data_IF_859584479756
#
_entry.id   IF_859584479756
#
_cell.length_a   1.000
_cell.length_b   1.000
_cell.length_c   1.000
_cell.angle_alpha   90.00
_cell.angle_beta   90.00
_cell.angle_gamma   90.00
#
_symmetry.space_group_name_H-M   'P 1'
#
loop_
_entity.id
_entity.type
_entity.pdbx_description
1 polymer ?
#
# COMPACT_ATOMS: atom_id res chain seq x y z
N UNK A 1 -28.81 5.39 -12.90
CA UNK A 1 -28.84 5.16 -11.36
C UNK A 1 -27.91 5.32 -10.89
N UNK A 2 -27.77 5.06 -9.01
CA UNK A 2 -27.26 5.96 -8.20
C UNK A 2 -25.92 5.43 -7.66
N UNK A 3 -25.51 4.06 -8.87
CA UNK A 3 -24.56 3.43 -8.35
C UNK A 3 -23.44 4.40 -9.17
N UNK A 4 -22.41 4.56 -8.30
CA UNK A 4 -20.79 5.27 -8.91
C UNK A 4 -19.81 4.09 -9.09
N UNK A 5 -19.28 3.92 -10.30
CA UNK A 5 -18.23 2.72 -10.99
C UNK A 5 -17.38 2.46 -9.73
N UNK A 6 -16.68 1.88 -9.79
CA UNK A 6 -15.15 1.45 -9.34
C UNK A 6 -14.14 2.46 -10.24
N UNK A 7 -14.57 2.41 -11.75
CA UNK A 7 -13.60 3.13 -12.12
C UNK A 7 -13.46 4.73 -11.64
N UNK A 8 -14.54 5.39 -11.29
CA UNK A 8 -14.86 6.36 -10.67
C UNK A 8 -14.23 6.78 -9.28
N UNK A 9 -14.99 5.42 -8.45
CA UNK A 9 -14.40 5.80 -7.16
C UNK A 9 -12.69 5.95 -7.22
N UNK A 10 -12.12 5.09 -8.00
CA UNK A 10 -10.23 5.12 -8.08
C UNK A 10 -10.10 6.35 -8.66
N UNK A 11 -10.59 7.19 -9.38
CA UNK A 11 -10.56 8.28 -10.08
C UNK A 11 -10.39 9.41 -9.01
N UNK A 12 -11.89 9.09 -8.14
CA UNK A 12 -11.38 10.19 -7.16
C UNK A 12 -10.48 9.92 -6.06
N UNK A 13 -10.24 8.83 -5.65
CA UNK A 13 -8.86 8.79 -4.64
C UNK A 13 -7.85 9.14 -5.17
N UNK A 14 -7.45 8.33 -6.61
CA UNK A 14 -6.40 9.59 -7.13
C UNK A 14 -6.11 10.65 -7.41
N UNK A 15 -7.30 11.72 -7.25
CA UNK A 15 -6.94 12.67 -7.06
C UNK A 15 -6.76 13.32 -5.08
N UNK A 16 -6.91 12.85 -4.67
CA UNK A 16 -6.18 13.10 -3.19
C UNK A 16 -5.33 12.48 -2.40
N UNK A 17 -5.01 11.92 -3.17
CA UNK A 17 -3.91 10.81 -2.27
C UNK A 17 -2.47 10.91 -3.07
N UNK A 18 -1.57 10.91 -2.38
CA UNK A 18 0.03 11.61 -2.95
C UNK A 18 0.35 9.75 -3.49
N UNK A 19 0.81 9.80 -5.00
CA UNK A 19 1.32 8.69 -5.46
C UNK A 19 2.76 9.07 -5.80
N UNK A 20 3.72 8.02 -5.83
CA UNK A 20 4.85 8.04 -5.86
C UNK A 20 5.18 7.28 -7.49
N UNK A 21 6.21 7.56 -7.43
CA UNK A 21 6.74 6.81 -8.59
C UNK A 21 7.55 5.42 -7.98
N UNK A 22 7.96 4.23 -9.15
CA UNK A 22 8.55 2.72 -8.17
C UNK A 22 10.43 3.47 -7.63
N UNK A 23 10.65 4.42 -8.61
CA UNK A 23 12.04 4.69 -8.26
C UNK A 23 12.28 6.04 -6.87
N UNK A 24 11.29 6.87 -6.99
CA UNK A 24 10.57 7.57 -5.32
C UNK A 24 10.37 6.70 -4.12
N UNK A 25 9.68 5.44 -4.70
CA UNK A 25 9.70 4.85 -3.57
C UNK A 25 10.82 3.58 -2.69
N UNK A 26 11.50 3.35 -4.51
CA UNK A 26 12.50 2.94 -3.85
C UNK A 26 13.70 3.45 -2.82
N UNK A 27 13.54 4.27 -3.46
CA UNK A 27 14.89 5.50 -2.53
C UNK A 27 14.38 5.63 -0.56
N UNK A 28 12.75 5.93 -0.56
CA UNK A 28 12.33 5.45 1.02
C UNK A 28 12.84 4.50 1.48
N UNK A 29 12.47 3.41 0.71
CA UNK A 29 12.90 2.02 1.40
C UNK A 29 14.73 2.18 1.44
N UNK A 30 15.52 1.99 0.59
CA UNK A 30 16.56 2.16 0.60
C UNK A 30 17.21 3.03 1.68
N UNK A 31 16.32 3.87 2.41
CA UNK A 31 16.59 5.26 3.75
C UNK A 31 16.06 4.19 4.77
N UNK A 32 15.59 3.53 4.54
CA UNK A 32 14.35 2.88 5.72
C UNK A 32 14.04 4.40 6.06
N UNK A 33 12.78 5.05 5.76
CA UNK A 33 12.43 5.99 5.72
C UNK A 33 10.82 5.88 5.85
N UNK A 34 10.14 4.50 5.47
CA UNK A 34 9.02 4.08 5.03
C UNK A 34 8.70 2.80 5.80
N UNK A 35 7.42 2.75 5.75
CA UNK A 35 6.59 0.69 5.90
C UNK A 35 6.00 0.54 4.82
N UNK A 36 6.59 -0.24 3.86
CA UNK A 36 6.10 -0.66 2.63
C UNK A 36 5.11 -1.79 2.88
N UNK A 37 3.51 -1.34 2.29
CA UNK A 37 2.64 -2.26 2.86
C UNK A 37 1.93 -3.28 1.62
N UNK A 38 2.05 -4.38 1.14
CA UNK A 38 1.90 -4.84 0.27
C UNK A 38 0.17 -5.28 0.87
N UNK A 39 -0.79 -4.93 -0.17
CA UNK A 39 -2.33 -4.95 -0.13
C UNK A 39 -2.57 -6.22 -0.70
N UNK A 40 -2.11 -6.99 -1.43
CA UNK A 40 -2.29 -8.23 -2.34
C UNK A 40 -2.55 -9.24 -1.78
N UNK A 41 -3.88 -10.31 -2.61
CA UNK A 41 -3.81 -11.30 -1.65
C UNK A 41 -2.87 -12.34 -1.75
N UNK A 42 -2.94 -13.17 -0.32
CA UNK A 42 -1.85 -14.35 0.09
C UNK A 42 -1.39 -14.87 -1.24
N UNK A 43 -2.32 -15.41 -2.00
CA UNK A 43 -1.69 -16.28 -3.20
C UNK A 43 -1.64 -15.63 -4.31
N UNK A 44 -1.45 -14.37 -4.05
CA UNK A 44 -0.89 -13.33 -5.21
C UNK A 44 1.06 -13.67 -4.81
N UNK A 45 1.68 -13.60 -3.14
CA UNK A 45 2.42 -13.46 -2.91
C UNK A 45 3.22 -14.58 -3.07
N UNK A 46 2.28 -15.99 -2.82
CA UNK A 46 2.81 -17.35 -3.09
C UNK A 46 3.30 -17.50 -4.73
N UNK A 47 2.26 -17.22 -5.39
CA UNK A 47 2.20 -17.02 -7.15
C UNK A 47 3.44 -16.59 -7.42
N UNK A 48 3.32 -14.82 -6.72
CA UNK A 48 4.59 -13.82 -7.41
C UNK A 48 5.54 -13.91 -6.49
N UNK A 49 5.48 -14.37 -5.68
CA UNK A 49 6.74 -13.89 -4.83
C UNK A 49 6.52 -12.56 -3.62
N UNK A 50 6.97 -12.29 -3.13
CA UNK A 50 7.13 -11.18 -2.13
C UNK A 50 8.42 -9.79 -2.33
N UNK A 51 7.82 -8.47 -2.07
CA UNK A 51 9.03 -7.44 -1.81
C UNK A 51 9.89 -7.65 -0.61
N UNK A 52 11.01 -7.83 -0.50
CA UNK A 52 12.00 -8.15 0.26
C UNK A 52 11.64 -6.70 1.46
N UNK A 53 11.14 -7.25 3.03
CA UNK A 53 10.93 -6.42 3.44
C UNK A 53 9.88 -5.60 3.52
N UNK A 54 9.06 -6.23 2.86
CA UNK A 54 7.53 -5.15 2.35
C UNK A 54 6.81 -6.60 4.10
N UNK A 55 5.80 -5.48 4.46
CA UNK A 55 4.66 -5.95 5.57
C UNK A 55 3.51 -6.20 4.83
N UNK A 56 2.94 -7.46 4.76
CA UNK A 56 1.71 -8.28 3.96
C UNK A 56 0.51 -8.17 5.32
N UNK A 57 -0.36 -6.91 4.42
CA UNK A 57 -1.70 -6.51 5.50
C UNK A 57 -2.58 -6.36 4.16
N UNK A 58 -3.23 -7.58 4.12
CA UNK A 58 -4.51 -8.01 2.87
C UNK A 58 -5.44 -6.81 2.88
N UNK A 59 -5.99 -6.44 1.43
CA UNK A 59 -6.31 -5.32 1.80
C UNK A 59 -7.79 -5.14 2.62
N UNK A 60 -8.65 -6.68 2.53
CA UNK A 60 -9.78 -6.30 3.72
C UNK A 60 -9.92 -6.09 4.75
N UNK A 61 -8.26 -6.62 5.70
CA UNK A 61 -7.87 -6.21 7.29
C UNK A 61 -7.17 -5.20 7.25
N UNK A 62 -7.14 -4.07 6.30
CA UNK A 62 -5.67 -3.12 6.43
C UNK A 62 -6.35 -2.15 7.17
N UNK A 63 -7.53 -1.44 7.92
CA UNK A 63 -7.78 -0.74 8.24
C UNK A 63 -8.26 -0.92 9.59
N UNK A 64 -8.34 -2.10 10.11
CA UNK A 64 -8.36 -2.78 11.32
C UNK A 64 -6.65 -3.63 11.68
N UNK A 65 -6.04 -3.73 10.67
CA UNK A 65 -4.72 -3.49 11.49
C UNK A 65 -3.80 -2.50 11.46
N UNK A 66 -4.19 -1.36 11.05
CA UNK A 66 -3.61 -0.14 11.16
C UNK A 66 -4.03 0.43 11.94
N UNK A 67 -5.38 0.67 12.45
CA UNK A 67 -6.05 1.01 13.89
C UNK A 67 -5.34 0.36 14.82
N UNK A 68 -4.60 1.75 16.14
CA UNK A 68 -4.03 0.99 17.12
C UNK A 68 -5.01 1.09 18.08
N UNK A 69 -6.19 1.44 18.20
CA UNK A 69 -7.31 0.63 18.99
C UNK A 69 -8.08 -0.47 18.71
N UNK A 70 -8.02 -0.86 17.91
CA UNK A 70 -8.35 -2.26 17.63
C UNK A 70 -7.75 -3.63 18.25
N UNK A 71 -8.04 -4.52 18.51
CA UNK A 71 -7.72 -5.54 18.96
C UNK A 71 -7.14 -6.12 17.68
N UNK A 72 -6.84 -6.00 16.15
CA UNK A 72 -6.20 -6.60 16.27
C UNK A 72 -4.56 -5.56 15.21
N UNK A 73 -4.82 -4.74 15.99
CA UNK A 73 -3.59 -3.63 15.53
C UNK A 73 -2.18 -4.34 15.51
N UNK A 74 -1.22 -4.83 14.66
CA UNK A 74 0.18 -4.75 14.67
C UNK A 74 1.17 -4.15 15.17
N UNK A 75 0.44 -4.33 16.55
CA UNK A 75 1.67 -3.34 17.61
C UNK A 75 3.41 -3.73 17.14
N UNK A 76 3.83 -3.16 17.27
CA UNK A 76 5.48 -3.26 16.98
C UNK A 76 6.17 -3.75 15.46
N UNK A 77 4.90 -3.81 14.37
CA UNK A 77 5.18 -4.29 13.51
C UNK A 77 5.62 -3.14 12.53
N UNK A 78 4.17 -2.02 12.69
CA UNK A 78 4.33 -0.85 11.83
C UNK A 78 5.61 0.12 13.03
N UNK A 79 6.01 0.94 11.96
CA UNK A 79 6.34 2.43 12.99
C UNK A 79 5.40 3.32 12.30
N UNK A 80 4.56 4.04 13.13
CA UNK A 80 3.84 4.90 13.00
C UNK A 80 4.54 6.18 12.52
N UNK A 81 5.73 6.50 12.89
CA UNK A 81 6.32 7.92 12.51
C UNK A 81 7.10 8.03 11.01
N UNK A 82 6.77 6.83 10.51
CA UNK A 82 7.20 6.36 8.66
C UNK A 82 6.34 6.64 7.90
N UNK A 83 6.55 6.81 7.12
CA UNK A 83 5.87 7.36 5.50
C UNK A 83 5.13 6.08 5.61
N UNK A 84 3.93 5.57 5.36
CA UNK A 84 2.77 4.54 4.94
C UNK A 84 3.31 4.40 3.39
N UNK A 85 3.86 3.35 3.00
CA UNK A 85 3.64 3.53 1.15
C UNK A 85 3.14 1.95 1.33
N UNK A 86 2.00 2.36 0.40
CA UNK A 86 0.68 0.75 0.09
C UNK A 86 0.82 0.32 -1.14
N UNK A 87 1.27 -0.77 -1.72
CA UNK A 87 1.15 -1.19 -3.32
C UNK A 87 0.38 -2.41 -3.32
N UNK A 88 -0.42 -2.36 -4.62
CA UNK A 88 -0.71 -3.94 -4.99
C UNK A 88 -0.47 -4.28 -6.10
N UNK A 89 -1.48 -5.49 -7.23
CA UNK A 89 -0.47 -5.59 -8.21
C UNK A 89 -0.31 -4.31 -9.39
N UNK A 90 -1.29 -3.27 -9.25
CA UNK A 90 -1.17 -2.27 -10.06
C UNK A 90 -1.44 -1.49 -9.13
N UNK A 91 -2.86 -0.45 -9.64
CA UNK A 91 -2.91 0.39 -8.73
C UNK A 91 -4.39 0.49 -7.84
N UNK A 92 -5.09 -0.02 -8.81
CA UNK A 92 -6.72 -0.24 -8.31
C UNK A 92 -7.04 -0.18 -6.83
N UNK A 93 -6.11 -1.40 -6.15
CA UNK A 93 -6.88 -1.79 -4.66
C UNK A 93 -5.62 -0.47 -3.79
N UNK A 94 -4.46 -0.13 -4.22
CA UNK A 94 -3.71 0.51 -3.15
C UNK A 94 -4.16 2.35 -3.26
N UNK A 95 -4.96 2.55 -4.78
CA UNK A 95 -5.90 4.13 -4.50
C UNK A 95 -6.72 3.80 -3.73
N UNK A 96 -7.41 2.66 -3.68
CA UNK A 96 -8.32 3.05 -2.55
C UNK A 96 -8.38 2.89 -1.28
N UNK A 97 -7.53 2.05 -0.57
CA UNK A 97 -7.07 1.89 0.27
C UNK A 97 -6.10 2.92 0.77
N UNK A 98 -5.34 3.81 0.02
CA UNK A 98 -4.68 4.92 0.84
C UNK A 98 -5.76 5.94 1.05
N UNK A 99 -6.60 6.68 0.48
CA UNK A 99 -7.86 7.30 0.43
C UNK A 99 -8.51 6.56 1.77
N UNK A 100 -8.62 5.28 2.19
CA UNK A 100 -9.05 5.00 3.46
C UNK A 100 -8.27 5.31 4.45
N UNK A 101 -6.88 4.93 4.40
CA UNK A 101 -6.40 5.35 5.70
C UNK A 101 -6.33 6.51 5.57
N UNK A 102 -6.31 7.57 4.86
CA UNK A 102 -5.96 8.82 4.82
C UNK A 102 -7.38 9.69 5.28
N UNK A 103 -8.71 8.94 5.01
CA UNK A 103 -9.53 9.32 5.76
C UNK A 103 -9.56 8.99 7.42
N UNK A 104 -8.69 8.01 7.84
CA UNK A 104 -9.07 8.09 8.97
C UNK A 104 -7.93 8.42 9.67
N UNK A 105 -6.97 9.67 9.16
CA UNK A 105 -6.59 10.65 10.08
C UNK A 105 -4.94 10.41 9.66
N UNK A 106 -4.10 9.23 8.61
CA UNK A 106 -3.15 9.25 8.17
C UNK A 106 -2.71 10.20 7.69
N UNK A 107 -1.37 10.94 7.60
CA UNK A 107 -1.10 11.93 6.93
C UNK A 107 0.26 11.75 5.72
N UNK A 108 1.14 10.70 6.51
CA UNK A 108 2.24 10.51 6.10
C UNK A 108 2.14 9.30 5.13
N UNK A 109 1.02 9.25 4.19
CA UNK A 109 0.38 7.86 3.34
C UNK A 109 0.71 8.27 2.07
N UNK A 110 1.28 7.44 0.92
CA UNK A 110 1.14 7.33 -0.34
C UNK A 110 1.39 5.92 -0.66
N UNK A 111 1.11 5.94 -2.23
CA UNK A 111 0.76 4.62 -2.73
C UNK A 111 1.96 4.18 -4.29
N UNK A 112 2.37 3.29 -4.54
CA UNK A 112 3.36 3.61 -5.40
C UNK A 112 2.01 2.92 -7.15
N UNK A 113 2.43 4.09 -8.28
CA UNK A 113 1.88 3.26 -9.24
C UNK A 113 3.01 2.48 -9.49
N UNK A 114 1.81 1.62 -10.31
CA UNK A 114 2.60 0.54 -11.25
C UNK A 114 2.20 -0.71 -10.57
N UNK A 115 2.30 -0.64 -9.03
CA UNK A 115 2.13 -1.39 -8.15
C UNK A 115 3.26 -2.74 -8.37
N UNK A 116 3.26 -3.78 -7.84
CA UNK A 116 4.49 -4.56 -7.77
C UNK A 116 4.75 -5.53 -9.34
N UNK A 117 3.80 -5.26 -10.12
CA UNK A 117 4.45 -5.49 -11.63
C UNK A 117 5.13 -4.73 -12.35
N UNK A 118 6.11 -2.89 -11.81
CA UNK A 118 6.62 -2.00 -12.16
C UNK A 118 7.86 -2.61 -11.04
N UNK A 119 7.33 -2.67 -9.72
CA UNK A 119 8.78 -2.69 -8.78
C UNK A 119 9.35 -4.22 -8.58
N UNK A 120 9.14 -4.77 -9.40
CA UNK A 120 10.05 -5.97 -9.64
C UNK A 120 11.02 -5.73 -10.54
N UNK A 121 10.73 -5.80 -11.80
CA UNK A 121 11.70 -4.62 -13.00
C UNK A 121 12.28 -3.56 -12.66
N UNK A 122 12.20 -2.40 -11.33
CA UNK A 122 12.34 -1.31 -11.15
C UNK A 122 13.23 -1.45 -9.51
N UNK A 123 14.01 -2.30 -9.40
CA UNK A 123 15.35 -2.37 -8.58
C UNK A 123 14.81 -2.79 -7.02
N UNK A 124 13.23 -3.42 -7.07
CA UNK A 124 13.16 -3.88 -5.81
C UNK A 124 13.54 -5.40 -5.68
N UNK A 125 13.69 -5.78 -4.65
CA UNK A 125 14.10 -7.53 -4.59
C UNK A 125 12.99 -8.19 -4.61
N UNK A 126 12.74 -9.26 -5.12
CA UNK A 126 11.32 -10.55 -4.73
C UNK A 126 11.92 -11.61 -4.50
N UNK A 127 11.14 -12.23 -3.15
CA UNK A 127 11.91 -13.77 -2.95
C UNK A 127 10.93 -14.27 -2.99
N UNK A 128 11.16 -15.31 -3.83
CA UNK A 128 9.61 -16.37 -3.67
C UNK A 128 10.18 -17.70 -2.98
#
# INVERSE_FOLDING_TARGET
>A
MGIKSSKELVSEALSQIKTLTTSEALELVNKDQCNLIDLRDIRELEKMGRIENSHHIPRGMLEFWMDPDSPYFKEGKIDMNKEMVLFCAGVLRSALATKSLKDMGFEKISHIDGGFSQMKSSGFKVDK
#
